data_IF_482597132826
#
_entry.id   IF_482597132826
#
_cell.length_a   1.000
_cell.length_b   1.000
_cell.length_c   1.000
_cell.angle_alpha   90.00
_cell.angle_beta   90.00
_cell.angle_gamma   90.00
#
_symmetry.space_group_name_H-M   'P 1'
#
loop_
_entity.id
_entity.type
_entity.pdbx_description
1 polymer ?
#
# COMPACT_ATOMS: atom_id res chain seq x y z
N UNK A 1 -2.14 18.62 37.57
CA UNK A 1 -1.33 18.09 38.93
C UNK A 1 -0.48 16.87 38.45
N UNK A 2 0.13 16.70 39.01
CA UNK A 2 1.85 15.50 38.73
C UNK A 2 1.05 14.26 38.62
N UNK A 3 -0.32 13.76 39.15
CA UNK A 3 -0.73 12.47 39.09
C UNK A 3 -1.55 12.64 37.58
N UNK A 4 -2.01 13.44 36.76
CA UNK A 4 -2.39 13.64 35.28
C UNK A 4 -1.32 13.50 34.42
N UNK A 5 -0.25 14.48 34.84
CA UNK A 5 1.35 14.01 34.01
C UNK A 5 2.09 12.73 34.01
N UNK A 6 2.16 11.75 35.13
CA UNK A 6 2.32 10.81 35.23
C UNK A 6 1.83 9.68 34.46
N UNK A 7 0.40 9.84 34.60
CA UNK A 7 -0.89 9.19 33.92
C UNK A 7 -0.79 9.13 32.65
N UNK A 8 -0.55 10.59 31.84
CA UNK A 8 -0.56 10.59 30.48
C UNK A 8 0.98 10.45 30.05
N UNK A 9 1.40 10.28 30.55
CA UNK A 9 3.07 10.03 30.08
C UNK A 9 3.43 8.24 30.05
N UNK A 10 2.66 7.32 31.33
CA UNK A 10 2.34 6.01 30.63
C UNK A 10 1.61 5.84 29.71
N UNK A 11 0.50 6.15 29.68
CA UNK A 11 -0.20 6.18 28.70
C UNK A 11 0.59 6.36 27.21
N UNK A 12 1.46 7.81 27.03
CA UNK A 12 2.00 8.01 25.46
C UNK A 12 3.26 6.54 25.57
N UNK A 13 3.88 5.92 27.03
CA UNK A 13 4.81 4.90 26.73
C UNK A 13 3.89 3.79 26.22
N UNK A 14 3.06 3.21 26.57
CA UNK A 14 2.11 2.10 26.07
C UNK A 14 1.96 2.13 24.43
N UNK A 15 1.40 3.86 24.59
CA UNK A 15 0.93 3.85 23.01
C UNK A 15 2.01 3.48 22.14
N UNK A 16 3.00 4.06 22.43
CA UNK A 16 4.26 4.34 21.24
C UNK A 16 5.00 2.59 21.14
N UNK A 17 5.21 1.78 22.78
CA UNK A 17 4.74 0.12 22.51
C UNK A 17 4.29 -0.29 21.57
N UNK A 18 3.11 -0.09 21.56
CA UNK A 18 1.91 -0.98 20.41
C UNK A 18 2.05 -0.41 19.34
N UNK A 19 2.25 0.75 18.64
CA UNK A 19 2.58 1.62 17.63
C UNK A 19 4.00 0.29 17.07
N UNK A 20 4.99 -0.47 17.72
CA UNK A 20 6.10 -0.65 17.41
C UNK A 20 5.99 -2.07 17.26
N UNK A 21 5.33 -2.67 18.26
CA UNK A 21 4.51 -3.88 17.97
C UNK A 21 3.96 -4.24 16.69
N UNK A 22 2.64 -3.44 16.53
CA UNK A 22 1.74 -3.53 15.65
C UNK A 22 2.96 -3.14 14.28
N UNK A 23 3.62 -2.56 14.37
CA UNK A 23 4.71 -2.52 12.80
C UNK A 23 5.51 -3.17 12.74
N UNK A 24 6.24 -4.43 14.18
CA UNK A 24 6.30 -5.68 13.51
C UNK A 24 5.40 -6.32 12.86
N UNK A 25 4.65 -6.63 13.84
CA UNK A 25 3.28 -7.74 13.32
C UNK A 25 3.35 -7.71 11.35
N UNK A 26 2.55 -6.44 11.49
CA UNK A 26 2.34 -5.89 9.96
C UNK A 26 3.56 -6.23 9.24
N UNK A 27 5.02 -5.89 9.36
CA UNK A 27 6.02 -6.13 8.56
C UNK A 27 6.17 -7.28 8.44
N UNK A 28 6.15 -7.98 8.96
CA UNK A 28 6.01 -9.31 9.42
C UNK A 28 4.67 -10.33 8.28
N UNK A 29 3.92 -9.83 8.70
CA UNK A 29 2.76 -10.56 7.49
C UNK A 29 2.90 -9.82 6.09
N UNK A 30 3.29 -8.50 6.19
CA UNK A 30 3.57 -8.19 4.48
C UNK A 30 4.94 -8.75 3.75
N UNK A 31 6.14 -8.95 4.63
CA UNK A 31 6.63 -9.37 3.97
C UNK A 31 6.61 -10.87 3.81
N UNK A 32 5.74 -11.56 4.31
CA UNK A 32 5.62 -13.31 4.17
C UNK A 32 4.66 -13.23 2.74
N UNK A 33 3.49 -12.61 2.87
CA UNK A 33 2.89 -12.22 2.06
C UNK A 33 3.21 -12.23 0.51
N UNK A 34 4.64 -10.81 0.51
CA UNK A 34 5.36 -10.17 -0.76
C UNK A 34 6.37 -11.66 -0.75
N UNK A 35 6.84 -12.35 0.11
CA UNK A 35 7.51 -13.69 -0.19
C UNK A 35 6.99 -14.90 -1.02
N UNK A 36 5.79 -15.09 -0.56
CA UNK A 36 4.72 -15.70 -1.62
C UNK A 36 4.44 -15.31 -2.96
N UNK A 37 4.01 -13.94 -3.18
CA UNK A 37 3.73 -13.78 -4.30
C UNK A 37 4.80 -13.92 -5.37
N UNK A 38 6.14 -13.28 -4.87
CA UNK A 38 7.49 -13.13 -5.63
C UNK A 38 7.81 -14.44 -5.86
N UNK A 39 8.03 -15.43 -5.22
CA UNK A 39 7.90 -17.30 -5.36
C UNK A 39 6.93 -17.70 -6.50
N UNK A 40 5.97 -17.02 -6.52
CA UNK A 40 4.97 -17.49 -7.24
C UNK A 40 5.15 -16.94 -8.72
N UNK A 41 5.22 -15.51 -8.49
CA UNK A 41 5.36 -14.35 -9.83
C UNK A 41 7.11 -14.27 -10.80
N UNK A 42 7.86 -15.17 -10.15
CA UNK A 42 9.49 -14.76 -10.35
C UNK A 42 10.08 -15.02 -11.72
N UNK A 43 9.14 -16.01 -12.17
CA UNK A 43 9.30 -16.34 -13.48
C UNK A 43 9.05 -15.47 -14.38
N UNK A 44 7.37 -14.97 -14.12
CA UNK A 44 7.03 -14.37 -15.30
C UNK A 44 6.93 -12.78 -15.25
N UNK A 45 7.82 -12.16 -14.23
CA UNK A 45 8.67 -11.10 -13.66
C UNK A 45 9.75 -10.74 -15.02
N UNK A 46 9.76 -9.65 -15.99
CA UNK A 46 10.89 -9.22 -16.42
C UNK A 46 11.73 -8.86 -14.79
N UNK A 47 13.06 -8.95 -15.70
CA UNK A 47 14.58 -8.83 -15.09
C UNK A 47 15.36 -9.63 -15.53
N UNK A 48 16.67 -9.62 -15.00
CA UNK A 48 17.89 -10.50 -15.32
C UNK A 48 18.15 -11.02 -13.75
N UNK A 49 18.04 -10.61 -12.82
CA UNK A 49 18.32 -11.18 -11.39
C UNK A 49 16.97 -11.18 -10.53
N UNK A 50 17.54 -11.82 -9.48
CA UNK A 50 15.99 -12.01 -8.75
C UNK A 50 16.08 -10.70 -7.69
N UNK A 51 16.85 -9.99 -7.72
CA UNK A 51 17.09 -8.43 -6.65
C UNK A 51 16.41 -7.57 -8.00
N UNK A 52 16.77 -7.59 -9.21
CA UNK A 52 15.98 -6.51 -10.13
C UNK A 52 14.46 -7.37 -10.12
N UNK A 53 14.21 -8.33 -10.30
CA UNK A 53 12.63 -8.74 -10.04
C UNK A 53 11.86 -8.74 -9.01
N UNK A 54 12.90 -8.72 -7.69
CA UNK A 54 12.44 -7.89 -6.38
C UNK A 54 11.65 -6.78 -6.81
N UNK A 55 12.57 -6.23 -7.22
CA UNK A 55 12.18 -4.44 -6.89
C UNK A 55 11.27 -4.22 -7.49
N UNK A 56 11.05 -4.99 -8.88
CA UNK A 56 9.89 -4.66 -9.80
C UNK A 56 8.55 -4.83 -9.78
N UNK A 57 8.53 -5.94 -8.25
CA UNK A 57 7.71 -6.42 -7.94
C UNK A 57 7.16 -5.72 -7.05
N UNK A 58 8.34 -5.08 -5.54
CA UNK A 58 7.86 -4.20 -5.11
C UNK A 58 7.15 -2.90 -5.18
N UNK A 59 7.77 -2.20 -7.11
CA UNK A 59 7.29 -1.24 -7.09
C UNK A 59 5.99 -1.30 -7.81
N UNK A 60 5.28 -2.42 -8.28
CA UNK A 60 4.25 -2.15 -8.54
C UNK A 60 3.43 -2.87 -7.61
N UNK A 61 3.79 -3.67 -5.94
CA UNK A 61 2.81 -3.64 -5.21
C UNK A 61 2.67 -2.51 -4.54
N UNK A 62 3.37 -1.68 -4.42
CA UNK A 62 3.49 -0.18 -4.15
C UNK A 62 2.35 0.33 -4.69
N UNK A 63 2.78 0.84 -6.20
CA UNK A 63 1.78 1.61 -7.10
C UNK A 63 0.80 0.71 -7.29
N UNK A 64 -0.03 -0.72 -7.21
CA UNK A 64 -0.95 -1.03 -6.91
C UNK A 64 -1.98 -1.11 -5.51
N UNK A 65 -1.42 -1.24 -4.58
CA UNK A 65 -1.97 -1.57 -3.45
C UNK A 65 -1.78 -0.33 -2.55
N UNK A 66 -0.80 0.78 -3.10
CA UNK A 66 -0.59 2.11 -1.85
C UNK A 66 -0.79 3.36 -3.07
N UNK A 67 0.05 3.48 -3.67
CA UNK A 67 -0.55 4.80 -4.39
C UNK A 67 -1.58 4.97 -5.35
N UNK A 68 -1.91 4.11 -5.97
CA UNK A 68 -3.63 4.25 -6.61
C UNK A 68 -4.80 4.26 -5.42
N UNK A 69 -4.64 3.33 -4.30
CA UNK A 69 -5.84 3.76 -3.53
C UNK A 69 -5.42 5.16 -2.72
N UNK A 70 -4.35 5.48 -2.13
CA UNK A 70 -4.02 6.58 -1.68
C UNK A 70 -4.55 7.87 -2.84
N UNK A 71 -4.37 7.95 -4.12
CA UNK A 71 -4.90 9.30 -4.88
C UNK A 71 -6.26 8.97 -4.25
N UNK A 72 -7.14 8.05 -4.19
CA UNK A 72 -8.61 8.33 -4.23
C UNK A 72 -9.32 8.57 -2.52
N UNK A 73 -8.32 7.74 -1.69
CA UNK A 73 -8.71 8.06 -0.25
C UNK A 73 -7.09 8.54 0.44
N UNK A 74 -6.70 9.67 0.51
CA UNK A 74 -5.40 9.71 0.98
C UNK A 74 -5.17 9.70 2.99
N UNK A 75 -3.90 9.47 3.43
CA UNK A 75 -4.16 9.16 4.67
C UNK A 75 -4.31 10.67 5.42
N UNK A 76 -5.09 10.62 6.54
CA UNK A 76 -5.20 11.71 7.38
C UNK A 76 -4.66 11.74 8.92
N UNK A 77 -4.39 12.96 9.31
CA UNK A 77 -3.57 12.32 10.99
C UNK A 77 -5.03 12.08 12.19
N UNK A 78 -4.17 10.98 12.50
CA UNK A 78 -5.22 10.22 13.77
C UNK A 78 -6.65 11.45 14.28
N UNK A 79 -6.51 12.73 14.02
CA UNK A 79 -7.49 13.09 14.95
C UNK A 79 -7.94 13.77 13.64
N UNK A 80 -8.21 13.38 12.70
CA UNK A 80 -9.08 13.41 11.55
C UNK A 80 -9.88 12.70 11.04
N UNK A 81 -11.56 12.72 11.16
CA UNK A 81 -12.38 11.56 10.98
C UNK A 81 -12.88 11.20 12.41
N UNK A 82 -14.46 11.13 12.07
CA UNK A 82 -15.11 10.84 12.95
C UNK A 82 -15.09 9.42 13.30
N UNK A 83 -15.13 8.77 14.68
CA UNK A 83 -14.43 6.99 15.34
C UNK A 83 -15.91 6.15 14.47
N UNK A 84 -17.07 6.89 14.37
CA UNK A 84 -18.50 6.07 13.36
C UNK A 84 -18.01 5.99 12.29
N UNK A 85 -17.38 6.62 11.44
CA UNK A 85 -16.59 6.44 10.20
C UNK A 85 -15.20 6.05 9.90
N UNK A 86 -15.00 4.88 10.58
CA UNK A 86 -13.73 4.22 11.04
C UNK A 86 -13.63 3.00 9.95
N UNK A 87 -15.05 2.58 10.08
CA UNK A 87 -15.32 1.44 9.46
C UNK A 87 -15.57 0.95 8.04
N UNK A 88 -16.40 2.28 7.91
CA UNK A 88 -16.57 2.75 6.53
C UNK A 88 -15.79 2.98 5.49
N UNK A 89 -14.83 4.34 5.92
CA UNK A 89 -13.69 5.15 5.36
C UNK A 89 -12.13 3.14 5.05
N UNK A 90 -12.35 2.66 5.86
CA UNK A 90 -11.84 0.90 5.54
C UNK A 90 -11.92 0.31 4.96
N UNK A 91 -13.27 0.48 4.77
CA UNK A 91 -14.20 -0.86 3.63
C UNK A 91 -13.49 -0.53 2.31
N UNK A 92 -14.18 1.27 2.30
CA UNK A 92 -13.85 1.86 1.11
C UNK A 92 -12.35 1.89 0.35
N UNK A 93 -11.33 2.39 1.29
CA UNK A 93 -10.07 1.79 0.97
C UNK A 93 -9.58 0.68 0.54
N UNK A 94 -10.01 -0.64 0.89
CA UNK A 94 -9.64 -1.85 1.16
C UNK A 94 -10.52 -2.08 -0.29
N UNK A 95 -11.56 -1.92 -0.66
CA UNK A 95 -12.54 -2.18 -1.51
C UNK A 95 -11.79 -1.89 -2.78
N UNK A 96 -11.18 -0.20 -3.00
CA UNK A 96 -10.66 0.20 -3.56
C UNK A 96 -9.47 -0.42 -4.01
N UNK A 97 -8.62 -0.88 -3.04
CA UNK A 97 -7.02 -1.75 -3.23
C UNK A 97 -7.38 -2.93 -3.99
N UNK A 98 -8.69 -3.76 -3.35
CA UNK A 98 -8.85 -4.88 -4.42
C UNK A 98 -9.25 -4.57 -5.33
N UNK A 99 -10.15 -3.83 -5.30
CA UNK A 99 -10.40 -3.70 -7.60
C UNK A 99 -9.22 -3.23 -7.90
N UNK A 100 -8.39 -2.22 -7.44
CA UNK A 100 -6.96 -2.16 -7.99
C UNK A 100 -5.67 -3.41 -8.43
N UNK A 101 -5.77 -4.61 -6.84
CA UNK A 101 -5.14 -5.26 -7.08
C UNK A 101 -5.61 -6.22 -8.37
N UNK A 102 -6.74 -6.70 -8.12
CA UNK A 102 -7.57 -7.65 -9.02
C UNK A 102 -7.46 -7.35 -10.81
N UNK A 103 -7.84 -6.10 -10.72
CA UNK A 103 -8.09 -5.33 -12.04
C UNK A 103 -6.39 -5.13 -12.41
N UNK A 104 -5.06 -5.18 -11.81
CA UNK A 104 -3.98 -5.06 -12.83
C UNK A 104 -3.97 -6.46 -12.85
N UNK A 105 -3.89 -7.69 -12.23
CA UNK A 105 -3.71 -8.87 -12.43
C UNK A 105 -4.49 -9.11 -13.95
N UNK A 106 -6.02 -9.02 -13.79
CA UNK A 106 -7.04 -9.60 -15.10
C UNK A 106 -6.25 -8.73 -16.05
N UNK A 107 -6.28 -7.68 -16.15
CA UNK A 107 -5.74 -6.81 -17.71
C UNK A 107 -4.44 -6.54 -17.55
N UNK A 108 -3.54 -7.25 -16.77
CA UNK A 108 -1.86 -8.25 -16.91
C UNK A 108 -2.50 -9.08 -17.91
N UNK A 109 -2.52 -10.55 -17.54
CA UNK A 109 -3.10 -11.56 -18.23
C UNK A 109 -3.89 -11.36 -19.71
N UNK A 110 -4.80 -10.31 -19.81
CA UNK A 110 -5.34 -10.18 -20.83
C UNK A 110 -3.87 -9.74 -21.88
N UNK A 111 -3.46 -8.83 -21.50
CA UNK A 111 -2.25 -7.93 -22.05
C UNK A 111 -1.73 -8.96 -22.92
N UNK A 112 -1.40 -10.31 -22.28
CA UNK A 112 -0.06 -11.55 -22.15
C UNK A 112 -0.79 -12.06 -23.59
N UNK A 113 -2.26 -12.23 -23.53
CA UNK A 113 -2.62 -13.33 -24.77
C UNK A 113 -2.85 -12.08 -25.86
N UNK A 114 -2.76 -10.84 -25.62
CA UNK A 114 -2.76 -10.04 -27.30
C UNK A 114 -1.62 -10.22 -27.65
N UNK A 115 -1.52 -10.02 -28.92
CA UNK A 115 -0.34 -10.09 -29.98
C UNK A 115 -0.21 -8.48 -30.20
N UNK A 116 0.89 -8.22 -30.51
CA UNK A 116 1.43 -7.26 -31.24
C UNK A 116 1.17 -5.31 -30.43
N UNK A 117 0.56 -4.67 -31.34
CA UNK A 117 0.27 -3.64 -30.42
C UNK A 117 -1.06 -3.44 -29.89
N UNK A 118 -1.48 -5.00 -29.68
CA UNK A 118 -2.79 -4.76 -29.06
C UNK A 118 -2.83 -4.73 -27.49
N UNK A 119 -1.56 -5.24 -26.93
CA UNK A 119 -1.06 -5.40 -25.74
C UNK A 119 -1.63 -3.93 -25.15
N UNK A 120 -1.34 -3.00 -25.83
CA UNK A 120 -1.88 -1.80 -25.00
C UNK A 120 -2.84 -1.39 -24.24
N UNK A 121 -3.96 -2.43 -24.64
CA UNK A 121 -5.81 -2.61 -24.43
C UNK A 121 -5.69 -3.08 -23.20
N UNK A 122 -4.04 -4.11 -22.91
CA UNK A 122 -4.77 -4.30 -21.22
C UNK A 122 -4.22 -3.02 -20.15
N UNK A 123 -3.80 -1.89 -21.02
CA UNK A 123 -2.93 -0.52 -20.05
C UNK A 123 -4.15 -0.17 -20.00
N UNK A 124 -4.60 0.64 -21.27
CA UNK A 124 -5.99 1.26 -20.99
C UNK A 124 -7.61 0.72 -20.68
N UNK A 125 -7.58 -0.32 -20.93
CA UNK A 125 -8.60 -1.33 -19.93
C UNK A 125 -8.43 -1.19 -18.62
N UNK A 126 -7.19 -1.48 -18.15
CA UNK A 126 -6.63 -1.54 -16.54
C UNK A 126 -6.93 0.11 -15.76
N UNK A 127 -6.58 1.19 -16.81
CA UNK A 127 -6.75 2.91 -16.56
C UNK A 127 -8.66 3.05 -16.42
N UNK A 128 -9.28 2.50 -17.45
CA UNK A 128 -10.62 2.43 -17.95
C UNK A 128 -11.25 2.15 -16.13
N UNK A 129 -10.78 0.90 -15.74
CA UNK A 129 -11.27 0.28 -14.63
C UNK A 129 -11.07 1.40 -14.07
N UNK A 130 -9.92 1.71 -13.39
CA UNK A 130 -9.43 2.65 -12.45
C UNK A 130 -10.08 3.99 -12.30
N UNK A 131 -10.19 4.22 -13.61
CA UNK A 131 -11.08 5.86 -13.79
C UNK A 131 -12.75 5.54 -13.30
N UNK A 132 -12.82 4.12 -13.39
CA UNK A 132 -14.31 4.07 -13.43
C UNK A 132 -14.22 3.75 -11.66
N UNK A 133 -13.78 3.26 -11.40
CA UNK A 133 -14.12 2.90 -9.74
C UNK A 133 -13.70 4.09 -9.12
N UNK A 134 -12.97 4.90 -9.82
CA UNK A 134 -12.27 6.19 -9.02
C UNK A 134 -14.19 7.25 -8.75
N UNK A 135 -14.69 7.10 -10.14
CA UNK A 135 -15.52 8.21 -10.24
C UNK A 135 -16.84 7.31 -9.25
N UNK A 136 -17.02 6.14 -9.33
CA UNK A 136 -18.67 5.55 -9.19
C UNK A 136 -18.14 5.20 -7.30
N UNK A 137 -16.98 4.85 -6.68
CA UNK A 137 -17.06 5.10 -5.33
C UNK A 137 -17.21 6.13 -5.02
N UNK A 138 -18.30 6.04 -3.28
CA UNK A 138 -18.45 7.32 -2.84
C UNK A 138 -17.07 7.98 -2.32
N UNK A 139 -17.11 9.43 -1.98
CA UNK A 139 -15.78 9.73 -1.54
C UNK A 139 -15.75 9.73 0.26
N UNK A 140 -14.63 10.08 0.87
CA UNK A 140 -14.45 9.81 2.29
C UNK A 140 -15.55 10.85 2.96
N UNK A 141 -16.55 10.42 3.86
CA UNK A 141 -17.52 10.89 4.54
C UNK A 141 -16.85 12.72 5.74
N UNK A 142 -15.86 12.06 6.02
CA UNK A 142 -15.22 13.32 6.91
C UNK A 142 -14.82 14.35 6.52
N UNK A 143 -15.57 15.48 7.07
CA UNK A 143 -14.55 16.67 6.47
C UNK A 143 -13.44 16.65 7.45
N UNK A 144 -12.34 17.36 6.45
CA UNK A 144 -10.99 17.43 7.05
C UNK A 144 -11.01 18.89 8.03
N UNK A 145 -11.11 18.61 9.51
CA UNK A 145 -11.43 19.72 10.57
C UNK A 145 -10.02 20.02 10.95
N UNK A 146 -8.84 19.54 10.39
CA UNK A 146 -7.49 20.06 10.94
C UNK A 146 -7.04 21.13 9.74
N UNK A 147 -5.94 22.11 10.17
CA UNK A 147 -5.15 22.51 8.98
C UNK A 147 -4.61 21.80 8.28
N UNK A 148 -4.52 22.50 7.04
CA UNK A 148 -4.00 21.89 5.71
C UNK A 148 -2.72 21.39 5.24
N UNK A 149 -1.78 22.70 6.05
CA UNK A 149 -0.75 22.26 5.92
C UNK A 149 -0.23 21.17 6.80
N UNK A 150 -0.85 20.80 7.98
CA UNK A 150 -0.75 19.83 8.71
C UNK A 150 -1.12 17.92 7.88
N UNK A 151 -2.20 18.57 7.36
CA UNK A 151 -2.63 16.79 6.97
C UNK A 151 -1.82 16.82 5.79
N UNK A 152 -1.01 17.94 4.92
CA UNK A 152 -0.51 17.70 3.63
C UNK A 152 1.32 17.26 4.07
N UNK A 153 1.57 17.74 5.48
CA UNK A 153 2.70 17.21 6.02
C UNK A 153 2.94 15.69 6.68
N UNK A 154 1.75 15.51 6.97
CA UNK A 154 1.68 13.91 7.51
C UNK A 154 1.05 13.38 6.11
N UNK A 155 0.43 13.59 4.86
CA UNK A 155 0.24 12.76 3.77
C UNK A 155 1.76 12.41 3.26
N UNK A 156 2.57 13.70 2.82
CA UNK A 156 3.56 13.71 2.42
C UNK A 156 4.67 12.53 3.49
N UNK A 157 4.86 12.59 4.46
CA UNK A 157 5.46 11.42 6.09
C UNK A 157 4.99 10.12 5.53
N UNK A 158 3.79 9.66 5.15
CA UNK A 158 3.11 8.08 5.35
C UNK A 158 3.29 8.31 3.75
N UNK A 159 3.39 8.80 2.51
CA UNK A 159 3.95 8.42 1.23
C UNK A 159 5.26 8.23 1.61
N UNK A 160 6.06 9.05 1.76
CA UNK A 160 8.08 8.41 2.06
C UNK A 160 8.33 7.00 3.25
N UNK A 161 7.05 6.92 4.17
CA UNK A 161 7.15 5.90 5.13
C UNK A 161 7.15 4.55 4.61
N UNK A 162 5.41 4.40 3.24
CA UNK A 162 5.04 3.54 3.09
C UNK A 162 6.19 3.00 1.41
N UNK A 163 6.87 4.18 1.10
CA UNK A 163 7.69 3.58 -0.10
C UNK A 163 9.22 2.88 0.10
N UNK A 164 9.72 3.70 1.48
CA UNK A 164 10.63 3.31 2.22
C UNK A 164 10.20 2.07 2.33
N UNK A 165 9.20 1.53 2.65
CA UNK A 165 8.64 -0.22 3.77
C UNK A 165 9.27 -0.76 2.03
N UNK A 166 8.21 -0.41 1.57
CA UNK A 166 8.40 -1.31 -0.11
C UNK A 166 9.86 -1.54 -0.96
N UNK A 167 10.16 -0.17 -0.58
CA UNK A 167 12.00 -0.23 -1.48
C UNK A 167 12.69 -1.04 -0.50
N UNK A 168 12.73 -0.92 1.03
CA UNK A 168 12.66 -2.18 1.85
C UNK A 168 12.92 -3.55 1.69
N UNK A 169 11.54 -4.31 1.52
CA UNK A 169 11.26 -5.39 0.55
C UNK A 169 12.03 -5.86 -0.04
N UNK A 170 11.49 -4.94 -1.22
CA UNK A 170 12.20 -5.59 -2.47
C UNK A 170 13.47 -5.54 -2.24
N UNK A 171 14.33 -5.00 -2.05
CA UNK A 171 15.78 -4.80 -1.97
C UNK A 171 15.98 -6.20 -1.07
N UNK A 172 15.55 -6.23 0.24
CA UNK A 172 16.20 -7.46 1.34
C UNK A 172 15.40 -8.64 0.80
N UNK A 173 14.13 -8.95 0.16
CA UNK A 173 14.19 -10.17 -0.01
C UNK A 173 14.67 -10.65 -1.62
N UNK A 174 14.99 -9.59 -2.53
CA UNK A 174 16.15 -9.95 -3.79
C UNK A 174 17.69 -10.58 -3.22
N UNK A 175 17.59 -10.10 -2.09
CA UNK A 175 19.53 -10.07 -1.78
C UNK A 175 19.23 -11.67 -0.64
N UNK A 176 18.22 -12.13 -0.17
CA UNK A 176 17.99 -13.35 0.48
C UNK A 176 17.79 -14.43 -0.35
N UNK A 177 17.37 -14.02 -1.35
CA UNK A 177 16.73 -14.91 -2.13
C UNK A 177 18.09 -15.36 -2.83
N UNK A 178 18.87 -14.87 -3.45
CA UNK A 178 19.85 -15.15 -3.81
C UNK A 178 20.66 -16.34 -3.20
N UNK A 179 20.62 -16.02 -2.40
CA UNK A 179 21.84 -16.67 -0.85
C UNK A 179 20.60 -17.82 -0.37
N UNK A 180 19.34 -17.94 -0.54
CA UNK A 180 19.07 -19.01 0.17
C UNK A 180 18.78 -20.02 -0.54
N UNK A 181 18.09 -19.81 -1.88
CA UNK A 181 17.29 -20.61 -2.79
C UNK A 181 18.65 -21.01 -3.73
N UNK A 182 19.60 -21.89 -3.77
CA UNK A 182 21.06 -22.15 -4.74
C UNK A 182 20.21 -23.10 -5.30
#
# INVERSE_FOLDING_TARGET
TLEFWAEYESYRIWQKSGQVLAGIILGLAMGSLFGIVFALSKNSLPGKTDISKSIILSGLMWLVLFIIPFLKYPANPPTVGETETVLLRTILYVSFMIISGIGFVVFYKISLKLKNNKKYFGIVGYLGLLITAYVLMPENPDKITAPMNLVNEFRFVSILGVSSFWGSVGIILGLFWKNFIK
#
